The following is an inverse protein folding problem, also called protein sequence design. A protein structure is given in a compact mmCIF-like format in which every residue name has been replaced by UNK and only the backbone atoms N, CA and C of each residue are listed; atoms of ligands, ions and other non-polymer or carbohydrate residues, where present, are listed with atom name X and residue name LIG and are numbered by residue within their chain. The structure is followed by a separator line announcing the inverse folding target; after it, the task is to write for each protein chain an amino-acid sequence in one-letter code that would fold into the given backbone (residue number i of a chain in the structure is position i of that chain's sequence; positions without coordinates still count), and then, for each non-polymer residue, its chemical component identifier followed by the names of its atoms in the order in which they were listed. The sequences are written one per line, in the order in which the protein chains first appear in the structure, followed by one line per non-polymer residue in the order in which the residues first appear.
data_IF_687695602166
#
_entry.id   IF_687695602166
#
_cell.length_a   1.000
_cell.length_b   1.000
_cell.length_c   1.000
_cell.angle_alpha   90.00
_cell.angle_beta   90.00
_cell.angle_gamma   90.00
#
_symmetry.space_group_name_H-M   'P 1'
#
loop_
_entity.id
_entity.type
_entity.pdbx_description
1 polymer ?
#
# COMPACT_ATOMS: atom_id res chain seq x y z
N UNK A 1 -40.62 10.14 -37.16
CA UNK A 1 -39.00 10.18 -37.41
C UNK A 1 -38.61 10.27 -36.33
N UNK A 2 -37.79 8.93 -36.17
CA UNK A 2 -36.62 9.11 -34.95
C UNK A 2 -35.13 9.56 -35.52
N UNK A 3 -34.76 10.79 -34.97
CA UNK A 3 -33.15 11.08 -35.07
C UNK A 3 -32.32 9.96 -34.84
N UNK A 4 -31.44 9.73 -35.97
CA UNK A 4 -30.68 8.65 -35.63
C UNK A 4 -29.69 8.76 -34.53
N UNK A 5 -29.93 7.95 -33.57
CA UNK A 5 -28.66 8.19 -32.54
C UNK A 5 -27.35 8.23 -32.98
N UNK A 6 -26.46 9.12 -33.09
CA UNK A 6 -25.09 9.16 -33.59
C UNK A 6 -24.23 8.51 -32.51
N UNK A 7 -23.97 6.87 -33.14
CA UNK A 7 -22.71 6.02 -31.99
C UNK A 7 -21.68 6.38 -31.95
N UNK A 8 -21.08 7.44 -30.88
CA UNK A 8 -19.66 8.25 -31.22
C UNK A 8 -18.83 7.13 -30.18
N UNK A 9 -18.87 6.07 -30.35
CA UNK A 9 -18.40 5.11 -29.93
C UNK A 9 -16.69 5.19 -30.27
N UNK A 10 -15.57 5.75 -29.89
CA UNK A 10 -14.30 5.53 -29.88
C UNK A 10 -14.00 4.65 -30.52
N UNK A 11 -13.49 3.87 -31.38
CA UNK A 11 -12.95 2.22 -30.84
C UNK A 11 -12.06 2.77 -32.02
N UNK A 12 -10.82 1.82 -30.99
CA UNK A 12 -9.55 1.81 -31.65
C UNK A 12 -9.31 -0.06 -31.96
N UNK A 13 -9.10 -0.74 -33.30
CA UNK A 13 -9.08 -2.03 -33.16
C UNK A 13 -7.57 -1.98 -34.12
N UNK A 14 -6.97 -2.88 -33.22
CA UNK A 14 -5.68 -3.22 -33.60
C UNK A 14 -5.82 -4.59 -33.79
N UNK A 15 -5.72 -5.21 -35.79
CA UNK A 15 -5.99 -6.06 -35.79
C UNK A 15 -4.65 -7.43 -35.79
N UNK A 16 -4.76 -8.62 -35.80
CA UNK A 16 -3.78 -9.08 -36.05
C UNK A 16 -3.00 -8.70 -36.91
N UNK A 17 -1.85 -9.51 -37.04
CA UNK A 17 -0.25 -9.07 -37.93
C UNK A 17 0.10 -7.85 -37.52
N UNK A 18 -0.55 -6.61 -36.90
CA UNK A 18 -0.70 -5.52 -36.66
C UNK A 18 0.58 -5.27 -35.50
N UNK A 19 1.60 -4.92 -35.71
CA UNK A 19 2.45 -4.53 -34.95
C UNK A 19 2.39 -2.53 -34.39
N UNK A 20 1.94 -2.06 -33.35
CA UNK A 20 1.83 -0.54 -33.02
C UNK A 20 2.99 -0.35 -31.75
N UNK A 21 3.78 0.36 -31.96
CA UNK A 21 4.99 1.07 -31.10
C UNK A 21 4.74 2.35 -30.37
N UNK A 22 4.70 3.19 -29.45
CA UNK A 22 3.70 4.36 -29.39
C UNK A 22 2.91 4.51 -28.49
N UNK A 23 2.08 5.93 -28.33
CA UNK A 23 1.33 6.25 -26.94
C UNK A 23 -0.11 6.25 -27.75
N UNK A 24 -1.25 5.48 -26.99
CA UNK A 24 -2.62 5.72 -27.17
C UNK A 24 -2.93 6.59 -26.45
N UNK A 25 -3.65 7.84 -26.53
CA UNK A 25 -4.48 8.57 -26.12
C UNK A 25 -5.91 9.03 -26.21
N UNK A 26 -6.67 9.22 -24.98
CA UNK A 26 -7.87 9.58 -25.42
C UNK A 26 -8.77 8.58 -26.43
N UNK A 27 -8.22 6.93 -25.78
CA UNK A 27 -8.97 6.02 -26.41
C UNK A 27 -10.56 5.73 -25.87
N UNK A 28 -11.55 5.46 -26.63
CA UNK A 28 -12.72 4.89 -25.72
C UNK A 28 -12.55 3.31 -25.32
N UNK A 29 -12.86 2.61 -26.25
CA UNK A 29 -12.78 1.00 -26.63
C UNK A 29 -11.68 0.81 -27.85
N UNK A 30 -10.67 0.36 -26.56
CA UNK A 30 -9.44 -0.41 -27.48
C UNK A 30 -9.33 -1.80 -27.64
N UNK A 31 -9.48 -2.36 -28.24
CA UNK A 31 -8.85 -3.61 -28.88
C UNK A 31 -8.40 -4.40 -29.79
N UNK A 32 -7.39 -5.06 -28.93
CA UNK A 32 -5.97 -5.63 -29.33
C UNK A 32 -5.99 -6.96 -29.55
N UNK A 33 -5.57 -7.33 -31.13
CA UNK A 33 -5.78 -9.03 -31.29
C UNK A 33 -4.15 -8.97 -32.01
N UNK A 34 -3.78 -7.88 -32.53
CA UNK A 34 -2.28 -7.82 -32.64
C UNK A 34 -1.37 -7.88 -31.72
N UNK A 35 0.18 -6.93 -31.82
CA UNK A 35 0.81 -6.33 -30.68
C UNK A 35 0.82 -5.10 -30.65
N UNK A 36 1.06 -4.72 -29.62
CA UNK A 36 1.18 -3.33 -28.54
C UNK A 36 2.34 -3.17 -27.84
N UNK A 37 3.22 -2.32 -28.05
CA UNK A 37 4.20 -2.12 -27.00
C UNK A 37 4.31 -0.31 -26.65
N UNK A 38 4.15 -0.01 -26.10
CA UNK A 38 4.09 1.63 -25.45
C UNK A 38 2.88 1.82 -24.39
N UNK A 39 2.20 3.42 -24.31
CA UNK A 39 1.83 3.82 -23.43
C UNK A 39 0.25 3.92 -23.75
N UNK A 40 -0.86 3.11 -22.94
CA UNK A 40 -2.07 3.25 -23.02
C UNK A 40 -3.26 3.64 -22.05
N UNK A 41 -3.83 5.02 -22.68
CA UNK A 41 -4.52 5.60 -22.05
C UNK A 41 -6.22 5.69 -22.89
N UNK A 42 -7.46 5.36 -21.84
CA UNK A 42 -8.48 5.20 -22.21
C UNK A 42 -9.55 4.42 -21.60
N UNK A 43 -10.96 4.36 -21.95
CA UNK A 43 -12.06 4.33 -20.99
C UNK A 43 -11.79 2.23 -20.56
N UNK A 44 -11.49 1.36 -22.11
CA UNK A 44 -11.76 -0.03 -22.17
C UNK A 44 -10.62 -0.16 -22.67
N UNK A 45 -9.95 -1.50 -21.86
CA UNK A 45 -9.09 -2.27 -22.69
C UNK A 45 -9.27 -3.35 -23.40
N UNK A 46 -9.28 -4.02 -24.22
CA UNK A 46 -9.98 -5.46 -24.50
C UNK A 46 -8.71 -6.22 -24.96
N UNK A 47 -7.83 -7.33 -24.53
CA UNK A 47 -6.95 -7.86 -25.11
C UNK A 47 -7.55 -9.10 -25.73
N UNK A 48 -7.49 -9.66 -27.06
CA UNK A 48 -8.15 -10.49 -27.32
C UNK A 48 -7.30 -11.73 -27.32
N UNK A 49 -7.68 -12.87 -27.28
CA UNK A 49 -7.15 -14.19 -27.57
C UNK A 49 -5.67 -14.16 -28.94
N UNK A 50 -4.64 -14.51 -28.25
CA UNK A 50 -3.63 -14.19 -29.32
C UNK A 50 -3.08 -12.22 -29.25
N UNK A 51 -3.15 -11.69 -28.98
CA UNK A 51 -3.40 -9.71 -28.64
C UNK A 51 -2.44 -10.35 -27.46
N UNK A 52 -1.39 -9.38 -27.67
CA UNK A 52 -0.65 -8.82 -26.68
C UNK A 52 0.00 -7.42 -26.47
N UNK A 53 0.11 -7.10 -25.18
CA UNK A 53 -0.15 -5.59 -24.82
C UNK A 53 1.36 -5.46 -23.90
N UNK A 54 2.10 -4.64 -24.27
CA UNK A 54 3.55 -4.49 -23.14
C UNK A 54 3.52 -3.34 -23.18
N UNK A 55 4.01 -2.35 -21.70
CA UNK A 55 4.10 -1.06 -21.15
C UNK A 55 3.22 -0.66 -20.42
N UNK A 56 2.80 0.36 -20.06
CA UNK A 56 2.22 1.10 -19.40
C UNK A 56 0.43 1.14 -19.50
N UNK A 57 -0.36 0.86 -19.04
CA UNK A 57 -2.05 0.81 -19.53
C UNK A 57 -2.61 1.77 -17.93
N UNK A 58 -2.88 2.68 -18.48
CA UNK A 58 -4.13 3.38 -17.55
C UNK A 58 -5.43 3.47 -18.58
N UNK A 59 -6.45 2.66 -17.54
CA UNK A 59 -7.80 2.47 -18.19
C UNK A 59 -8.68 2.08 -17.09
N UNK A 60 -10.47 2.71 -17.37
CA UNK A 60 -11.17 2.98 -16.23
C UNK A 60 -11.55 0.95 -16.36
N UNK A 61 -11.76 0.09 -17.46
CA UNK A 61 -11.91 -1.05 -17.51
C UNK A 61 -11.04 -2.37 -18.25
N UNK A 62 -10.60 -3.06 -17.86
CA UNK A 62 -9.95 -4.11 -19.12
C UNK A 62 -10.30 -5.48 -18.73
N UNK A 63 -10.72 -6.01 -19.96
CA UNK A 63 -11.13 -7.76 -20.32
C UNK A 63 -9.48 -8.39 -21.16
N UNK A 64 -9.58 -9.07 -20.42
CA UNK A 64 -8.12 -9.71 -21.12
C UNK A 64 -8.41 -11.52 -21.24
N UNK A 65 -8.17 -11.35 -22.57
CA UNK A 65 -8.30 -13.14 -23.03
C UNK A 65 -7.24 -13.41 -23.77
N UNK A 66 -5.88 -12.42 -24.15
CA UNK A 66 -4.52 -12.63 -24.11
C UNK A 66 -3.72 -12.43 -23.51
N UNK A 67 -2.45 -11.50 -23.47
CA UNK A 67 -1.30 -11.36 -22.71
C UNK A 67 -0.84 -10.03 -22.64
N UNK A 68 -1.21 -9.50 -21.38
CA UNK A 68 -1.23 -8.63 -20.78
C UNK A 68 0.19 -8.17 -19.60
N UNK A 69 0.89 -7.45 -20.21
CA UNK A 69 1.94 -7.41 -19.64
C UNK A 69 2.94 -5.56 -19.14
N UNK A 70 3.04 -5.46 -17.93
CA UNK A 70 3.76 -4.14 -17.63
C UNK A 70 3.47 -3.24 -16.42
N UNK A 71 3.36 -1.74 -16.56
CA UNK A 71 2.85 -1.00 -15.60
C UNK A 71 1.24 -0.87 -15.53
N UNK A 72 0.59 -1.49 -15.06
CA UNK A 72 -1.32 -1.15 -14.82
C UNK A 72 -2.00 -1.37 -14.41
N UNK A 73 -2.52 -0.04 -14.62
CA UNK A 73 -3.76 0.99 -13.65
C UNK A 73 -4.82 0.68 -14.64
N UNK A 74 -5.67 -0.40 -13.28
CA UNK A 74 -7.21 -0.43 -14.38
C UNK A 74 -7.92 0.12 -13.01
N UNK A 75 -9.40 1.41 -12.84
CA UNK A 75 -9.74 2.25 -12.07
C UNK A 75 -10.77 1.13 -11.75
N UNK A 76 -11.51 0.14 -12.09
CA UNK A 76 -12.96 -0.12 -11.89
C UNK A 76 -12.83 -1.88 -12.01
N UNK A 77 -12.64 -2.44 -12.89
CA UNK A 77 -12.62 -3.70 -12.82
C UNK A 77 -11.78 -3.94 -14.33
N UNK A 78 -10.94 -4.91 -13.59
CA UNK A 78 -9.61 -6.06 -14.68
C UNK A 78 -10.57 -7.74 -14.47
N UNK A 79 -10.89 -7.82 -15.59
CA UNK A 79 -11.66 -9.28 -15.67
C UNK A 79 -10.37 -9.88 -16.46
N UNK A 80 -9.90 -10.97 -16.19
CA UNK A 80 -9.10 -12.11 -16.47
C UNK A 80 -9.52 -13.33 -17.15
N UNK A 81 -9.71 -13.41 -18.39
CA UNK A 81 -10.71 -14.96 -18.74
C UNK A 81 -9.91 -16.13 -18.91
N UNK A 82 -10.60 -17.31 -18.99
CA UNK A 82 -9.57 -18.43 -18.96
C UNK A 82 -8.33 -18.88 -19.59
N UNK A 83 -8.41 -17.74 -20.46
CA UNK A 83 -7.04 -17.72 -21.55
C UNK A 83 -6.04 -16.60 -21.36
N UNK A 84 -6.71 -15.66 -20.67
CA UNK A 84 -5.97 -14.49 -20.32
C UNK A 84 -4.53 -14.50 -18.83
N UNK A 85 -3.43 -13.82 -19.59
CA UNK A 85 -2.61 -13.77 -18.97
C UNK A 85 -1.79 -12.27 -18.15
N UNK A 86 -2.22 -12.13 -17.03
CA UNK A 86 -1.49 -10.71 -16.38
C UNK A 86 -0.27 -10.56 -15.83
N UNK A 87 0.66 -9.69 -16.17
CA UNK A 87 1.82 -9.91 -15.74
C UNK A 87 2.44 -8.68 -15.13
N UNK A 88 3.10 -8.44 -13.91
CA UNK A 88 4.15 -6.88 -13.53
C UNK A 88 3.11 -5.93 -12.51
N UNK A 89 3.17 -4.74 -12.38
CA UNK A 89 3.21 -3.67 -11.87
C UNK A 89 1.63 -3.87 -11.41
N UNK A 90 0.22 -3.94 -11.05
CA UNK A 90 -1.04 -4.35 -11.25
C UNK A 90 -1.48 -3.82 -10.18
N UNK A 91 -2.17 -2.27 -10.56
CA UNK A 91 -3.18 -1.75 -9.28
C UNK A 91 -4.62 -1.87 -10.24
N UNK A 92 -5.62 -1.98 -9.45
CA UNK A 92 -7.31 -2.38 -9.72
C UNK A 92 -7.90 -2.07 -8.81
N UNK A 93 -8.90 -1.52 -9.04
CA UNK A 93 -10.45 -1.64 -8.17
C UNK A 93 -11.09 -2.91 -7.65
N UNK A 94 -11.33 -3.79 -8.82
CA UNK A 94 -11.72 -5.15 -8.42
C UNK A 94 -10.97 -5.94 -9.10
N UNK A 95 -11.14 -7.24 -9.26
CA UNK A 95 -10.27 -8.09 -9.68
C UNK A 95 -11.63 -9.25 -9.80
N UNK A 96 -12.06 -9.84 -11.32
CA UNK A 96 -12.81 -11.00 -11.57
C UNK A 96 -11.38 -11.82 -12.55
N UNK A 97 -11.69 -12.86 -11.96
CA UNK A 97 -11.13 -13.99 -13.10
C UNK A 97 -11.83 -15.41 -13.20
N UNK A 98 -11.66 -15.51 -14.13
CA UNK A 98 -12.29 -17.18 -14.77
C UNK A 98 -11.27 -18.33 -14.69
N UNK A 99 -11.93 -19.19 -15.18
CA UNK A 99 -11.13 -21.21 -15.15
C UNK A 99 -9.76 -21.10 -15.55
N UNK A 100 -8.59 -20.70 -15.64
CA UNK A 100 -7.78 -20.71 -16.44
C UNK A 100 -7.18 -19.38 -16.27
N UNK A 101 -7.65 -17.97 -16.01
CA UNK A 101 -6.69 -16.88 -16.27
C UNK A 101 -5.81 -17.20 -15.35
N UNK A 102 -4.47 -16.40 -15.37
CA UNK A 102 -3.18 -16.33 -14.81
C UNK A 102 -3.25 -14.84 -14.89
N UNK A 103 -2.43 -14.62 -13.32
CA UNK A 103 -2.20 -13.19 -13.03
C UNK A 103 -0.73 -13.51 -12.12
N UNK A 104 0.05 -12.66 -12.81
CA UNK A 104 1.39 -12.52 -11.86
C UNK A 104 1.73 -11.41 -11.49
N UNK A 105 1.07 -10.72 -10.28
CA UNK A 105 1.70 -9.48 -10.05
C UNK A 105 2.25 -8.80 -8.77
N UNK A 106 3.29 -7.96 -9.35
CA UNK A 106 4.12 -7.40 -7.85
C UNK A 106 2.95 -6.43 -7.20
N UNK A 107 2.65 -6.73 -6.19
CA UNK A 107 1.62 -5.97 -5.28
C UNK A 107 2.24 -4.66 -4.81
N UNK A 108 2.57 -3.67 -5.11
CA UNK A 108 2.63 -2.56 -4.47
C UNK A 108 2.44 -2.47 -3.09
N UNK A 109 3.39 -2.70 -1.64
CA UNK A 109 3.46 -2.63 -0.81
C UNK A 109 3.12 -1.04 -0.71
N UNK A 110 2.35 -0.43 0.22
CA UNK A 110 2.73 1.19 0.79
C UNK A 110 3.26 1.05 2.11
N UNK A 111 4.17 1.83 2.75
CA UNK A 111 5.29 1.54 3.46
C UNK A 111 4.07 2.17 4.92
N UNK A 112 4.09 2.03 5.76
CA UNK A 112 2.82 2.32 6.84
C UNK A 112 3.60 3.56 7.26
N UNK A 113 3.00 4.36 7.72
CA UNK A 113 2.88 5.72 8.43
C UNK A 113 2.90 5.79 9.93
N UNK A 114 3.48 6.61 10.54
CA UNK A 114 3.27 6.99 11.93
C UNK A 114 2.38 8.20 12.35
N UNK A 115 1.23 7.76 12.81
CA UNK A 115 0.31 8.91 13.51
C UNK A 115 0.30 9.10 15.58
N UNK A 116 -0.46 9.95 15.74
CA UNK A 116 -0.50 10.54 17.33
C UNK A 116 0.25 12.09 17.44
N UNK A 117 0.37 11.97 18.24
CA UNK A 117 0.51 13.38 18.91
C UNK A 117 2.06 13.37 19.24
N UNK A 118 2.75 12.31 19.72
CA UNK A 118 3.76 11.67 20.21
C UNK A 118 4.39 12.56 21.40
N UNK A 119 3.81 12.82 21.85
CA UNK A 119 4.00 13.79 23.47
C UNK A 119 3.32 12.62 24.34
N UNK A 120 4.20 12.29 25.61
CA UNK A 120 3.40 11.75 27.05
C UNK A 120 4.25 12.41 28.00
N UNK A 121 3.15 12.08 28.90
CA UNK A 121 3.41 12.70 30.46
C UNK A 121 3.73 11.51 31.18
N UNK A 122 4.81 11.43 32.09
CA UNK A 122 5.01 10.08 33.41
C UNK A 122 5.47 10.99 34.80
N UNK A 123 5.30 10.58 35.77
CA UNK A 123 5.84 10.97 37.26
C UNK A 123 7.11 10.26 36.92
N UNK A 124 7.72 10.75 37.69
CA UNK A 124 9.43 10.50 38.11
C UNK A 124 9.59 9.60 38.44
N UNK A 125 9.79 8.45 37.71
CA UNK A 125 10.74 7.07 38.23
C UNK A 125 8.97 6.50 38.12
N UNK A 126 8.02 6.45 37.57
CA UNK A 126 6.89 5.64 37.19
C UNK A 126 6.84 5.29 35.96
N UNK A 127 5.87 4.60 35.74
CA UNK A 127 5.45 4.21 34.21
C UNK A 127 4.22 4.33 33.52
N UNK A 128 3.92 5.15 32.60
CA UNK A 128 2.91 5.64 31.76
C UNK A 128 2.69 4.55 30.56
N UNK A 129 1.25 4.28 30.37
CA UNK A 129 1.13 3.54 29.18
C UNK A 129 1.20 4.43 27.91
N UNK A 130 1.77 3.93 27.13
CA UNK A 130 1.80 4.87 25.65
C UNK A 130 -0.16 3.96 25.24
N UNK A 131 -0.65 5.31 24.76
CA UNK A 131 -1.85 5.07 24.16
C UNK A 131 -2.29 5.35 22.79
N UNK A 132 -2.81 5.09 21.61
CA UNK A 132 -3.65 5.00 20.25
C UNK A 132 -3.36 6.68 19.93
N UNK A 133 -3.71 7.76 21.42
CA UNK A 133 -3.54 9.18 20.89
C UNK A 133 -2.20 9.11 21.05
N UNK A 134 -1.10 8.57 21.21
CA UNK A 134 0.39 9.44 21.97
C UNK A 134 0.94 9.13 20.30
N UNK A 135 1.09 7.31 20.07
CA UNK A 135 1.23 6.73 19.46
C UNK A 135 0.63 5.83 18.05
N UNK A 136 0.70 5.64 17.22
CA UNK A 136 -0.30 4.61 16.37
C UNK A 136 0.37 4.44 15.04
N UNK A 137 0.59 3.93 13.91
CA UNK A 137 0.81 3.03 12.59
C UNK A 137 -0.62 2.61 11.97
N UNK A 138 -0.35 3.36 10.79
CA UNK A 138 -1.43 3.59 10.03
C UNK A 138 -0.90 2.73 8.18
N UNK A 139 -1.42 1.28 7.95
CA UNK A 139 -1.12 0.86 6.79
C UNK A 139 -2.75 0.29 6.28
N UNK A 140 -2.58 0.71 4.55
CA UNK A 140 -3.59 0.10 4.36
C UNK A 140 -3.40 -1.35 3.74
N UNK A 141 -2.60 -2.19 3.60
CA UNK A 141 -2.29 -3.25 3.02
C UNK A 141 -2.00 -4.20 4.48
N UNK A 142 -1.82 -3.76 5.30
CA UNK A 142 -1.20 -4.64 6.66
C UNK A 142 -1.88 -4.55 8.02
N UNK A 143 -2.31 -5.81 8.71
CA UNK A 143 -3.11 -5.49 9.95
C UNK A 143 -2.04 -4.94 11.50
N UNK A 144 -2.44 -4.79 12.28
CA UNK A 144 -1.99 -4.28 13.36
C UNK A 144 -1.07 -5.07 14.09
N UNK A 145 -0.91 -6.13 13.96
CA UNK A 145 0.01 -7.43 14.25
C UNK A 145 0.99 -7.44 13.56
N UNK A 146 1.57 -7.46 12.24
CA UNK A 146 1.85 -7.06 11.33
C UNK A 146 3.40 -5.93 11.58
N UNK A 147 2.71 -4.73 12.23
CA UNK A 147 3.32 -3.41 11.68
C UNK A 147 4.33 -3.51 13.33
N UNK A 148 5.78 -3.88 13.43
CA UNK A 148 6.43 -3.28 14.40
C UNK A 148 7.15 -2.18 14.29
N UNK A 149 7.06 -1.31 15.89
CA UNK A 149 7.99 -0.20 16.11
C UNK A 149 9.01 -0.75 16.29
N UNK A 150 10.25 -0.28 16.03
CA UNK A 150 11.31 -0.15 16.89
C UNK A 150 11.57 0.80 18.00
N UNK A 151 12.18 0.82 18.58
CA UNK A 151 12.49 1.88 19.74
C UNK A 151 13.89 1.99 19.50
N UNK A 152 14.38 3.39 19.91
CA UNK A 152 16.21 3.65 19.38
C UNK A 152 15.91 5.06 20.14
N UNK A 153 17.33 5.48 20.58
CA UNK A 153 17.40 6.99 21.05
C UNK A 153 16.85 6.97 22.33
N UNK A 154 16.71 6.37 23.31
CA UNK A 154 15.96 6.47 24.72
C UNK A 154 16.79 7.07 25.25
N UNK A 155 16.24 8.59 25.83
CA UNK A 155 16.92 9.07 26.64
C UNK A 155 15.73 8.75 28.81
N UNK A 156 16.52 9.07 29.54
CA UNK A 156 16.09 8.90 30.74
C UNK A 156 14.91 8.10 31.06
N UNK A 157 14.60 6.73 30.67
CA UNK A 157 13.34 6.05 30.82
C UNK A 157 13.84 4.98 29.29
N UNK A 158 12.66 3.61 29.62
CA UNK A 158 13.12 2.89 28.77
C UNK A 158 11.27 2.33 28.35
N UNK A 159 11.48 1.62 27.16
CA UNK A 159 10.12 1.13 26.80
C UNK A 159 10.03 -0.17 27.12
N UNK A 160 9.00 -0.60 27.80
CA UNK A 160 9.09 -2.03 28.22
C UNK A 160 6.97 -2.21 28.20
N UNK A 161 7.17 -3.93 28.13
CA UNK A 161 5.77 -4.25 28.18
C UNK A 161 5.11 -4.48 29.37
N UNK A 162 4.02 -4.79 29.33
CA UNK A 162 3.32 -5.01 30.54
C UNK A 162 3.09 -6.19 31.26
N UNK A 163 3.55 -7.33 30.62
CA UNK A 163 3.55 -8.55 30.96
C UNK A 163 5.25 -8.70 32.14
N UNK A 164 6.25 -7.09 31.80
CA UNK A 164 7.13 -7.84 32.29
C UNK A 164 7.67 -6.19 32.36
N UNK A 165 7.01 -5.24 33.03
CA UNK A 165 7.54 -3.75 33.32
C UNK A 165 8.94 -3.16 33.65
N UNK A 166 9.63 -4.51 34.18
CA UNK A 166 10.77 -4.00 34.69
C UNK A 166 12.19 -4.37 33.43
N UNK A 167 11.45 -5.18 32.33
CA UNK A 167 12.66 -5.51 31.22
C UNK A 167 12.24 -4.45 30.09
N UNK A 168 13.42 -4.03 29.60
CA UNK A 168 13.17 -3.17 28.24
C UNK A 168 12.67 -3.73 27.37
N UNK A 169 12.19 -3.34 26.31
CA UNK A 169 11.92 -3.75 24.97
C UNK A 169 12.70 -2.66 23.95
N UNK A 170 13.16 -3.17 22.69
CA UNK A 170 13.30 -2.78 21.56
C UNK A 170 12.33 -2.67 20.18
N UNK A 171 11.50 -3.36 20.70
CA UNK A 171 10.07 -3.13 19.77
C UNK A 171 8.65 -3.69 20.67
N UNK A 172 7.99 -3.31 19.69
CA UNK A 172 6.30 -4.17 20.06
C UNK A 172 5.70 -3.79 18.44
N UNK A 173 4.30 -4.09 18.84
CA UNK A 173 3.57 -3.97 17.43
C UNK A 173 2.71 -2.88 17.89
N UNK A 174 1.69 -2.65 16.09
CA UNK A 174 0.67 -1.66 16.56
C UNK A 174 -0.32 -2.75 17.10
N UNK A 175 -0.82 -4.11 17.39
CA UNK A 175 -1.30 -4.11 18.08
C UNK A 175 -1.16 -4.52 19.78
N UNK A 176 -0.08 -4.23 20.16
CA UNK A 176 0.51 -4.17 21.44
C UNK A 176 -0.20 -3.07 22.26
N UNK A 177 0.02 -1.91 21.56
CA UNK A 177 -0.60 -0.57 21.46
C UNK A 177 -2.01 -0.68 21.87
N UNK A 178 -2.88 -1.40 20.58
CA UNK A 178 -4.76 -1.19 20.81
C UNK A 178 -4.75 -2.19 21.85
N UNK A 179 -3.92 -3.19 22.29
CA UNK A 179 -4.49 -3.86 23.64
C UNK A 179 -3.90 -3.10 24.90
N UNK A 180 -3.17 -2.30 24.25
CA UNK A 180 -2.57 -1.29 26.15
C UNK A 180 -1.40 -1.84 26.60
N UNK A 181 -0.40 -2.54 25.85
CA UNK A 181 0.40 -3.35 27.29
C UNK A 181 1.96 -2.71 27.07
N UNK A 182 2.29 -1.57 25.96
CA UNK A 182 3.12 -0.84 25.89
C UNK A 182 3.39 0.25 27.17
N UNK A 183 4.75 0.54 27.62
CA UNK A 183 4.52 1.52 28.51
C UNK A 183 5.67 2.00 28.27
N UNK A 184 6.01 3.21 28.85
CA UNK A 184 7.06 4.06 28.91
C UNK A 184 7.38 4.33 30.44
N UNK A 185 8.51 3.79 30.79
CA UNK A 185 9.07 4.01 32.04
C UNK A 185 9.99 4.84 32.88
N UNK A 186 10.11 5.87 33.35
CA UNK A 186 11.01 6.90 33.75
C UNK A 186 12.27 6.44 34.67
N UNK A 187 13.40 6.43 34.56
CA UNK A 187 14.21 5.76 35.01
C UNK A 187 14.49 6.37 36.45
N UNK A 188 14.19 7.88 36.95
CA UNK A 188 14.21 8.16 38.34
C UNK A 188 15.31 9.49 38.15
N UNK A 189 16.09 9.83 37.36
CA UNK A 189 17.07 10.90 36.98
C UNK A 189 15.96 12.06 37.24
N UNK A 190 16.67 13.37 37.63
CA UNK A 190 16.03 14.76 37.92
C UNK A 190 15.73 15.30 36.56
N UNK A 191 15.87 14.51 35.44
CA UNK A 191 15.67 15.52 34.60
C UNK A 191 14.02 15.87 34.26
N UNK A 192 13.42 16.84 33.11
CA UNK A 192 12.35 17.58 33.21
C UNK A 192 11.58 16.74 32.31
N UNK A 193 13.03 16.20 31.40
CA UNK A 193 12.22 15.35 30.18
C UNK A 193 13.12 14.29 29.71
N UNK A 194 12.26 12.97 29.23
CA UNK A 194 12.79 11.98 28.42
C UNK A 194 12.27 11.55 26.93
N UNK A 195 12.73 10.82 26.29
CA UNK A 195 12.66 10.47 24.96
C UNK A 195 12.70 9.40 24.26
N UNK A 196 12.13 9.17 23.52
CA UNK A 196 12.58 7.75 22.89
C UNK A 196 12.39 8.03 20.98
N UNK A 197 13.05 7.59 20.36
CA UNK A 197 12.76 7.57 19.06
C UNK A 197 12.02 6.16 18.23
N UNK A 198 11.58 6.18 17.59
CA UNK A 198 10.41 5.24 16.74
C UNK A 198 10.63 5.14 15.43
N UNK A 199 11.16 4.00 14.75
CA UNK A 199 10.47 3.87 13.05
C UNK A 199 9.38 2.58 13.30
N UNK A 200 8.53 2.72 12.54
CA UNK A 200 7.90 1.74 11.99
C UNK A 200 8.00 0.66 10.39
N UNK A 201 7.92 -0.18 10.69
CA UNK A 201 7.84 -1.22 9.41
C UNK A 201 6.77 -2.40 9.45
N UNK A 202 6.54 -2.53 8.00
CA UNK A 202 5.48 -3.76 7.81
C UNK A 202 6.19 -5.30 7.44
N UNK A 203 5.41 -5.90 7.42
CA UNK A 203 6.34 -7.41 7.04
C UNK A 203 6.61 -7.48 5.82
N UNK A 204 6.76 -6.70 5.02
CA UNK A 204 7.60 -6.79 3.70
C UNK A 204 8.66 -5.71 3.76
N UNK A 205 9.19 -5.21 5.01
CA UNK A 205 10.43 -4.59 5.25
C UNK A 205 10.07 -3.27 5.09
N UNK A 206 8.97 -2.85 4.56
CA UNK A 206 9.01 -1.35 4.18
C UNK A 206 8.63 -0.42 5.83
N UNK A 207 9.11 0.88 5.84
CA UNK A 207 9.38 1.75 6.98
C UNK A 207 9.08 2.94 6.57
N UNK A 208 8.22 3.67 7.86
CA UNK A 208 8.09 5.23 7.97
C UNK A 208 9.26 5.79 7.24
N UNK A 209 10.37 5.57 7.45
CA UNK A 209 11.08 6.69 6.67
C UNK A 209 12.05 7.16 7.74
N UNK A 210 12.60 8.13 8.10
CA UNK A 210 13.25 8.64 9.26
C UNK A 210 12.56 8.16 10.35
N UNK A 211 13.60 8.34 11.35
CA UNK A 211 12.67 7.86 13.04
C UNK A 211 12.45 9.41 13.74
N UNK A 212 11.21 9.04 14.36
CA UNK A 212 9.78 9.87 14.79
C UNK A 212 10.15 10.06 16.25
N UNK A 213 11.08 11.17 17.12
CA UNK A 213 10.86 11.43 18.33
C UNK A 213 9.42 11.53 19.16
N UNK A 214 9.68 10.70 20.07
CA UNK A 214 8.40 10.77 21.28
C UNK A 214 8.94 11.47 22.20
N UNK A 215 8.64 12.64 22.53
CA UNK A 215 8.79 13.46 23.90
C UNK A 215 7.75 12.87 24.68
N UNK A 216 8.59 12.76 26.17
CA UNK A 216 7.93 12.63 27.75
C UNK A 216 8.33 13.58 28.50
N UNK A 217 6.95 14.75 28.94
CA UNK A 217 7.14 15.22 29.79
C UNK A 217 7.71 14.61 31.32
N UNK A 218 8.19 15.29 32.18
CA UNK A 218 8.20 14.37 33.47
C UNK A 218 7.95 14.81 34.49
N UNK A 219 7.18 15.02 35.57
CA UNK A 219 6.32 15.70 36.40
C UNK A 219 7.06 14.66 37.64
N UNK A 220 7.23 15.95 38.88
CA UNK A 220 7.83 15.85 39.95
C UNK A 220 7.10 15.04 40.95
#
# INVERSE_FOLDING_TARGET
MGRPVEDKSRVLIIREDTFLKGEIRNGGRIEVFGYVEGDIAGDQLIVQPGGRCFGKVKVESADVRGTLQGDIFVRQLISIRGTGEVTGNVKYGKLAMEMGGMLTAEMRNVPPSISGDLDLAVDKGKAVRITLQDLSALDPDDAAEQLTFTVSQVRNGFVTLATDPARPVDAFTQADLEQGTVLFRHDGTDEPRASFAVVVADRAGATSGAAQTVNVAVRS
#
